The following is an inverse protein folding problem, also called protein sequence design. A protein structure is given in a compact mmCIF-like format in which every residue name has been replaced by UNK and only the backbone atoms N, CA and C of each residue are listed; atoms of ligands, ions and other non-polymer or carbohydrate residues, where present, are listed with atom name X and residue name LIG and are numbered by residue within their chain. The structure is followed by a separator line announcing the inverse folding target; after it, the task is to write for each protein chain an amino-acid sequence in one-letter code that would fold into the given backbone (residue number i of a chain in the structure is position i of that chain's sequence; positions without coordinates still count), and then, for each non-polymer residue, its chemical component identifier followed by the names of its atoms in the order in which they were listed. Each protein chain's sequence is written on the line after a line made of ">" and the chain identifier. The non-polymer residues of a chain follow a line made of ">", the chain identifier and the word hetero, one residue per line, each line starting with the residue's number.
data_IF_871244485725
#
_entry.id   IF_871244485725
#
_cell.length_a   1.000
_cell.length_b   1.000
_cell.length_c   1.000
_cell.angle_alpha   90.00
_cell.angle_beta   90.00
_cell.angle_gamma   90.00
#
_symmetry.space_group_name_H-M   'P 1'
#
loop_
_entity.id
_entity.type
_entity.pdbx_description
1 polymer ?
#
# COMPACT_ATOMS: atom_id res chain seq x y z
N UNK A 1 41.39 -11.27 33.23
CA UNK A 1 40.19 -11.31 33.07
C UNK A 1 39.39 -9.91 32.89
N UNK A 2 40.26 -9.55 31.20
CA UNK A 2 39.32 -7.91 30.99
C UNK A 2 37.83 -7.99 30.74
N UNK A 3 36.64 -7.77 30.81
CA UNK A 3 35.53 -7.76 30.63
C UNK A 3 35.69 -6.42 29.42
N UNK A 4 35.20 -6.42 27.86
CA UNK A 4 34.57 -5.36 27.26
C UNK A 4 33.37 -5.40 27.37
N UNK A 5 32.94 -4.25 27.48
CA UNK A 5 31.39 -3.88 27.56
C UNK A 5 31.11 -3.13 26.18
N UNK A 6 30.41 -4.00 25.41
CA UNK A 6 29.91 -3.22 23.90
C UNK A 6 28.97 -2.25 24.74
N UNK A 7 29.29 -1.41 24.08
CA UNK A 7 28.25 -0.04 23.90
C UNK A 7 27.31 0.17 22.75
N UNK A 8 26.29 -0.45 22.86
CA UNK A 8 25.16 -0.14 21.78
C UNK A 8 25.14 1.65 21.43
N UNK A 9 25.17 1.66 19.77
CA UNK A 9 25.37 2.85 19.18
C UNK A 9 23.96 3.41 20.01
N UNK A 10 24.07 4.72 20.39
CA UNK A 10 23.37 6.20 20.83
C UNK A 10 22.59 6.43 19.39
N UNK A 11 21.38 6.94 19.62
CA UNK A 11 20.48 6.52 18.43
C UNK A 11 20.93 8.41 18.09
N UNK A 12 21.13 8.57 16.32
CA UNK A 12 21.71 10.03 16.27
C UNK A 12 20.36 10.34 16.29
N UNK A 13 20.49 11.24 17.21
CA UNK A 13 19.45 12.78 16.95
C UNK A 13 19.70 13.83 15.52
N UNK A 14 20.36 13.16 14.48
CA UNK A 14 20.45 14.21 12.92
C UNK A 14 19.10 14.06 12.10
N UNK A 15 18.26 12.54 12.14
CA UNK A 15 17.04 12.51 11.18
C UNK A 15 15.85 13.52 11.50
N UNK A 16 15.98 14.79 12.56
CA UNK A 16 14.92 15.42 12.95
C UNK A 16 15.17 16.75 12.19
N UNK A 17 16.36 17.27 12.44
CA UNK A 17 17.02 18.62 11.78
C UNK A 17 17.00 18.22 10.06
N UNK A 18 17.24 17.31 8.97
CA UNK A 18 16.89 17.23 7.96
C UNK A 18 15.40 17.28 7.77
N UNK A 19 14.76 16.95 8.31
CA UNK A 19 13.24 17.20 7.84
C UNK A 19 12.88 17.97 8.39
N UNK A 20 12.94 18.80 9.34
CA UNK A 20 12.60 20.42 9.35
C UNK A 20 12.90 21.33 8.47
N UNK A 21 14.05 20.96 7.96
CA UNK A 21 14.85 21.86 6.92
C UNK A 21 13.73 22.02 5.48
N UNK A 22 13.76 20.68 5.37
CA UNK A 22 12.92 20.52 4.29
C UNK A 22 11.25 20.89 4.07
N UNK A 23 10.91 21.38 5.12
CA UNK A 23 9.46 22.07 5.43
C UNK A 23 9.68 23.23 4.85
N UNK A 24 10.59 24.17 4.83
CA UNK A 24 10.34 25.44 4.39
C UNK A 24 10.72 26.04 3.22
N UNK A 25 10.73 24.76 2.02
CA UNK A 25 11.04 25.24 0.68
C UNK A 25 9.81 24.30 -0.23
N UNK A 26 8.56 23.75 0.71
CA UNK A 26 7.82 23.34 -0.06
C UNK A 26 6.98 23.91 -1.45
N UNK A 27 8.15 23.26 -2.13
CA UNK A 27 7.15 23.65 -3.60
C UNK A 27 5.74 22.69 -3.38
N UNK A 28 4.71 23.62 -3.50
CA UNK A 28 3.30 22.99 -3.55
C UNK A 28 3.43 22.10 -5.05
N UNK A 29 3.54 20.72 -4.90
CA UNK A 29 3.55 19.68 -6.17
C UNK A 29 1.81 19.38 -6.37
N UNK A 30 1.51 20.27 -7.48
CA UNK A 30 0.22 19.84 -8.01
C UNK A 30 -0.08 19.12 -9.20
N UNK A 31 -0.25 18.25 -9.06
CA UNK A 31 -0.80 16.88 -9.63
C UNK A 31 -2.07 17.24 -10.40
N UNK A 32 -1.88 16.64 -12.15
CA UNK A 32 -2.91 16.86 -12.73
C UNK A 32 -3.31 15.82 -13.07
N UNK A 33 -2.86 14.47 -13.71
CA UNK A 33 -3.26 13.02 -13.60
C UNK A 33 -2.62 12.52 -13.01
N UNK A 34 -3.31 11.48 -11.61
CA UNK A 34 -3.21 9.93 -11.22
C UNK A 34 -3.12 9.17 -12.30
N UNK A 35 -2.71 7.80 -11.66
CA UNK A 35 -2.80 6.57 -12.17
C UNK A 35 -2.53 5.60 -11.46
N UNK A 36 -3.13 4.69 -10.38
CA UNK A 36 -2.56 3.40 -9.66
C UNK A 36 -2.56 2.47 -10.70
N UNK A 37 -1.97 2.16 -10.35
CA UNK A 37 -1.73 0.39 -10.89
C UNK A 37 -1.15 -1.00 -9.04
N UNK A 38 -1.93 -1.56 -9.54
CA UNK A 38 -1.24 -2.94 -8.41
C UNK A 38 -2.81 -4.40 -8.55
N UNK A 39 -2.57 -4.91 -7.41
CA UNK A 39 -3.50 -5.73 -7.16
C UNK A 39 -5.31 -5.26 -6.39
N UNK A 40 -5.04 -6.31 -5.53
CA UNK A 40 -6.56 -5.96 -4.62
C UNK A 40 -6.28 -5.16 -3.45
N UNK A 41 -5.22 -4.46 -3.30
CA UNK A 41 -4.95 -3.47 -2.40
C UNK A 41 -5.33 -2.51 -2.80
N UNK A 42 -4.96 -2.28 -3.90
CA UNK A 42 -4.92 -0.82 -4.97
C UNK A 42 -6.27 -0.89 -5.50
N UNK A 43 -7.00 -2.21 -6.06
CA UNK A 43 -8.74 -1.67 -6.02
C UNK A 43 -9.29 -1.37 -4.99
N UNK A 44 -8.79 -1.59 -3.66
CA UNK A 44 -9.47 -1.05 -2.46
C UNK A 44 -10.28 -2.43 -2.02
N UNK A 45 -10.12 -3.42 -1.91
CA UNK A 45 -10.84 -4.65 -1.75
C UNK A 45 -11.22 -4.24 -0.04
N UNK A 46 -11.85 -4.64 0.50
CA UNK A 46 -13.00 -4.01 2.19
C UNK A 46 -13.00 -3.40 2.77
N UNK A 47 -13.33 -1.90 1.25
CA UNK A 47 -13.81 -0.48 1.97
C UNK A 47 -14.71 -0.25 0.65
N UNK A 48 -16.17 -0.85 0.85
CA UNK A 48 -17.33 -0.92 -0.05
C UNK A 48 -17.47 1.05 0.05
N UNK A 49 -17.45 1.14 -1.82
CA UNK A 49 -18.00 2.30 -1.76
C UNK A 49 -19.77 2.37 -1.87
N UNK A 50 -20.58 1.86 -1.13
CA UNK A 50 -22.18 1.94 -0.97
C UNK A 50 -22.41 1.57 -2.39
N UNK A 51 -22.07 1.76 -3.25
CA UNK A 51 -22.75 1.12 -4.67
C UNK A 51 -22.30 -0.30 -5.68
N UNK A 52 -21.57 -1.13 -5.19
CA UNK A 52 -21.30 -2.23 -5.04
C UNK A 52 -20.16 -2.54 -5.82
N UNK A 53 -19.31 -1.27 -5.61
CA UNK A 53 -17.70 -1.46 -5.30
C UNK A 53 -16.90 -1.17 -4.54
N UNK A 54 -15.73 -1.04 -4.60
CA UNK A 54 -15.09 -0.53 -3.46
C UNK A 54 -13.86 0.75 -4.07
N UNK A 55 -14.24 1.52 -2.75
CA UNK A 55 -13.13 2.92 -2.79
C UNK A 55 -11.66 2.34 -2.77
N UNK A 56 -11.27 2.37 -1.33
CA UNK A 56 -9.91 1.72 -1.49
C UNK A 56 -9.00 2.73 -0.95
N UNK A 57 -7.86 3.08 -0.85
CA UNK A 57 -6.39 3.63 -0.60
C UNK A 57 -6.50 4.92 -1.84
N UNK A 58 -6.57 4.46 -2.90
CA UNK A 58 -6.16 4.77 -3.92
C UNK A 58 -6.93 6.09 -4.60
N UNK A 59 -8.65 5.42 -4.13
CA UNK A 59 -9.51 6.49 -4.46
C UNK A 59 -9.55 7.65 -3.44
N UNK A 60 -9.52 7.36 -1.87
CA UNK A 60 -9.24 8.26 -0.78
C UNK A 60 -7.60 9.66 -1.09
N UNK A 61 -6.97 8.65 -1.47
CA UNK A 61 -5.77 9.36 -2.39
C UNK A 61 -6.08 10.61 -3.26
N UNK A 62 -6.38 9.84 -4.17
CA UNK A 62 -7.01 10.89 -5.05
C UNK A 62 -7.94 11.98 -4.72
N UNK A 63 -9.10 12.12 -4.18
CA UNK A 63 -9.79 12.81 -3.48
C UNK A 63 -8.90 13.79 -2.37
N UNK A 64 -7.94 13.36 -1.59
CA UNK A 64 -7.18 14.22 -0.97
C UNK A 64 -6.08 15.27 -1.62
N UNK A 65 -5.52 14.54 -2.75
CA UNK A 65 -5.03 15.60 -3.86
C UNK A 65 -6.02 16.58 -4.20
N UNK A 66 -7.35 16.36 -4.79
CA UNK A 66 -7.81 16.64 -5.65
C UNK A 66 -8.45 18.08 -4.59
N UNK A 67 -9.04 17.48 -3.27
CA UNK A 67 -9.32 18.48 -2.51
C UNK A 67 -8.52 19.99 -1.52
N UNK A 68 -6.93 19.52 -1.83
CA UNK A 68 -5.58 20.39 -1.53
C UNK A 68 -5.37 21.08 -2.44
N UNK A 69 -5.76 21.16 -3.87
CA UNK A 69 -5.14 21.50 -5.05
C UNK A 69 -5.88 22.18 -5.04
N UNK A 70 -6.21 23.56 -6.34
CA UNK A 70 -7.09 24.40 -6.79
C UNK A 70 -7.67 23.63 -8.23
N UNK A 71 -6.08 23.20 -8.97
CA UNK A 71 -6.02 22.90 -10.41
C UNK A 71 -7.00 21.35 -10.34
N UNK A 72 -7.56 20.69 -11.34
CA UNK A 72 -8.23 19.89 -11.46
C UNK A 72 -7.38 18.65 -11.24
N UNK A 73 -8.07 17.40 -10.82
CA UNK A 73 -6.91 16.06 -10.92
C UNK A 73 -7.69 15.05 -12.09
N UNK A 74 -7.53 14.84 -12.68
CA UNK A 74 -8.00 13.66 -13.29
C UNK A 74 -7.33 12.00 -12.90
N UNK A 75 -8.00 11.13 -12.75
CA UNK A 75 -7.66 9.60 -11.97
C UNK A 75 -8.04 8.49 -12.16
N UNK A 76 -6.94 7.66 -13.09
CA UNK A 76 -7.65 6.28 -13.61
C UNK A 76 -7.08 5.34 -12.54
N UNK A 77 -7.48 3.81 -12.46
CA UNK A 77 -7.02 2.93 -11.36
C UNK A 77 -7.24 1.59 -12.19
N UNK A 78 -6.48 1.56 -13.03
CA UNK A 78 -5.65 0.22 -13.40
C UNK A 78 -5.59 -1.48 -12.38
N UNK A 79 -6.15 -1.16 -11.46
CA UNK A 79 -5.45 -2.51 -10.73
C UNK A 79 -6.70 -3.45 -10.43
N UNK A 80 -6.18 -4.78 -10.70
CA UNK A 80 -6.97 -5.59 -11.07
C UNK A 80 -6.32 -6.89 -9.19
N UNK A 81 -7.44 -7.60 -8.94
CA UNK A 81 -7.75 -7.81 -7.61
C UNK A 81 -6.62 -9.51 -8.02
N UNK A 82 -5.54 -10.30 -6.69
CA UNK A 82 -5.02 -11.50 -7.44
C UNK A 82 -3.81 -11.12 -8.48
N UNK A 83 -3.92 -10.55 -9.00
CA UNK A 83 -2.18 -9.76 -10.06
C UNK A 83 -0.97 -10.52 -8.79
N UNK A 84 -0.01 -10.97 -9.71
CA UNK A 84 1.27 -10.93 -9.39
C UNK A 84 1.87 -9.80 -9.42
N UNK A 85 3.21 -9.38 -9.29
CA UNK A 85 3.78 -8.39 -9.92
C UNK A 85 3.98 -8.40 -11.17
N UNK A 86 4.68 -9.27 -11.67
CA UNK A 86 4.78 -9.59 -13.12
C UNK A 86 3.24 -9.12 -13.85
N UNK A 87 2.34 -9.79 -13.80
CA UNK A 87 0.99 -9.72 -14.52
C UNK A 87 0.46 -8.36 -13.94
N UNK A 88 0.92 -7.28 -12.78
CA UNK A 88 0.71 -6.16 -12.72
C UNK A 88 1.50 -5.32 -13.98
N UNK A 89 2.88 -5.53 -13.68
CA UNK A 89 3.36 -5.17 -15.01
C UNK A 89 3.51 -5.40 -16.64
N UNK A 90 2.62 -6.50 -16.45
CA UNK A 90 2.39 -6.55 -18.38
C UNK A 90 0.99 -6.28 -18.48
N UNK A 91 0.21 -6.35 -17.97
CA UNK A 91 -1.34 -5.59 -17.99
C UNK A 91 -1.96 -3.84 -17.54
N UNK A 92 -0.78 -3.66 -17.28
CA UNK A 92 -0.81 -2.43 -16.62
C UNK A 92 -0.24 -1.21 -16.63
N UNK A 93 1.13 -1.22 -16.93
CA UNK A 93 2.07 -0.47 -17.15
C UNK A 93 1.90 0.74 -18.27
N UNK A 94 2.27 -0.46 -19.36
CA UNK A 94 2.02 0.36 -20.69
C UNK A 94 0.79 1.42 -20.94
N UNK A 95 -0.12 1.05 -20.50
CA UNK A 95 -1.74 1.36 -20.00
C UNK A 95 -1.53 2.52 -19.51
N UNK A 96 -0.98 2.62 -18.34
CA UNK A 96 -0.74 3.83 -16.75
C UNK A 96 0.13 4.54 -17.85
N UNK A 97 1.02 5.00 -18.73
CA UNK A 97 2.36 5.45 -19.05
C UNK A 97 1.45 5.71 -20.99
N UNK A 98 0.69 5.28 -21.22
CA UNK A 98 0.09 6.09 -22.27
C UNK A 98 -0.72 6.88 -21.88
N UNK A 99 -1.42 7.38 -20.41
CA UNK A 99 -1.96 7.95 -20.37
C UNK A 99 -1.36 9.28 -19.75
N UNK A 100 -0.28 9.42 -19.55
CA UNK A 100 0.81 10.41 -19.09
C UNK A 100 0.48 10.87 -17.75
N UNK A 101 0.96 9.72 -17.00
CA UNK A 101 0.92 10.68 -15.58
C UNK A 101 2.10 11.12 -14.98
N UNK A 102 1.40 12.48 -14.15
CA UNK A 102 2.69 12.86 -12.97
C UNK A 102 2.87 12.86 -12.00
N UNK A 103 1.28 11.89 -11.33
CA UNK A 103 1.66 10.60 -10.49
C UNK A 103 1.34 9.32 -11.03
N UNK A 104 2.28 8.28 -10.33
CA UNK A 104 1.83 7.11 -10.51
C UNK A 104 2.12 6.39 -9.22
N UNK A 105 1.12 5.51 -8.78
CA UNK A 105 1.67 4.72 -7.54
C UNK A 105 1.52 2.91 -7.95
N UNK A 106 1.84 2.53 -7.47
CA UNK A 106 2.22 1.00 -7.34
C UNK A 106 2.44 0.00 -6.10
N UNK A 107 2.00 -0.43 -5.96
CA UNK A 107 2.10 -1.85 -4.76
C UNK A 107 1.78 -2.89 -5.70
N UNK A 108 2.60 -3.77 -5.06
CA UNK A 108 2.21 -5.68 -5.97
C UNK A 108 3.21 -6.27 -4.94
N UNK A 109 3.33 -7.85 -5.79
CA UNK A 109 4.06 -8.74 -4.76
C UNK A 109 3.52 -9.44 -3.42
N UNK A 110 2.42 -9.31 -3.02
CA UNK A 110 2.03 -10.06 -1.74
C UNK A 110 1.41 -10.89 -2.55
N UNK A 111 1.26 -11.15 -3.34
CA UNK A 111 0.35 -12.36 -4.16
C UNK A 111 1.47 -13.38 -4.66
N UNK A 112 2.64 -12.66 -4.97
CA UNK A 112 4.10 -13.73 -4.75
C UNK A 112 4.27 -14.36 -4.28
N UNK A 113 4.38 -13.91 -2.66
CA UNK A 113 5.33 -14.21 -1.53
C UNK A 113 3.94 -14.95 -0.62
N UNK A 114 2.17 -14.98 -1.03
CA UNK A 114 1.70 -16.18 -0.24
C UNK A 114 1.55 -17.51 -1.14
N UNK A 115 1.70 -17.31 -2.64
CA UNK A 115 1.03 -18.35 -3.51
C UNK A 115 2.84 -19.39 -3.92
N UNK A 116 2.42 -20.02 -3.18
CA UNK A 116 4.08 -20.96 -3.72
C UNK A 116 5.52 -20.41 -3.54
N UNK A 117 6.27 -21.12 -4.80
CA UNK A 117 7.45 -20.83 -4.97
C UNK A 117 7.21 -19.18 -5.72
N UNK A 118 8.66 -18.12 -4.95
CA UNK A 118 8.56 -16.97 -4.73
C UNK A 118 9.50 -16.81 -6.10
N UNK A 119 9.77 -16.42 -6.79
CA UNK A 119 11.21 -15.90 -7.54
C UNK A 119 10.97 -14.44 -7.38
N UNK A 120 11.68 -14.26 -6.39
CA UNK A 120 12.19 -12.62 -6.08
C UNK A 120 13.00 -11.95 -7.18
N UNK A 121 13.73 -12.54 -7.89
CA UNK A 121 14.50 -11.84 -8.54
C UNK A 121 13.97 -11.19 -9.80
N UNK A 122 12.85 -11.97 -10.09
CA UNK A 122 11.50 -11.76 -11.23
C UNK A 122 11.04 -10.45 -10.39
N UNK A 123 10.27 -10.60 -9.14
CA UNK A 123 10.05 -9.43 -9.09
C UNK A 123 11.11 -8.28 -8.50
N UNK A 124 11.75 -8.78 -8.24
CA UNK A 124 13.07 -7.00 -8.70
C UNK A 124 12.68 -6.41 -10.09
N UNK A 125 13.40 -7.27 -10.89
CA UNK A 125 12.99 -6.69 -12.34
C UNK A 125 11.93 -6.09 -12.98
N UNK A 126 10.62 -6.68 -12.24
CA UNK A 126 9.54 -5.98 -12.67
C UNK A 126 9.16 -4.44 -11.80
N UNK A 127 10.12 -4.25 -10.88
CA UNK A 127 9.80 -3.26 -10.07
C UNK A 127 10.81 -1.98 -10.53
N UNK A 128 12.08 -2.97 -10.90
CA UNK A 128 12.91 -2.06 -11.72
C UNK A 128 12.61 -1.65 -13.37
N UNK A 129 11.57 -1.93 -13.82
CA UNK A 129 11.31 -1.65 -14.88
C UNK A 129 9.97 -0.95 -14.85
N UNK A 130 9.08 -0.77 -14.06
CA UNK A 130 7.94 -0.08 -13.59
C UNK A 130 8.33 1.18 -13.11
N UNK A 131 9.16 1.48 -12.21
CA UNK A 131 10.31 2.48 -11.49
C UNK A 131 10.66 3.40 -12.51
N UNK A 132 11.57 2.20 -13.22
CA UNK A 132 12.60 3.05 -14.53
C UNK A 132 11.73 3.44 -15.97
N UNK A 133 10.46 2.99 -15.95
CA UNK A 133 10.06 3.58 -16.99
C UNK A 133 9.34 4.77 -17.03
N UNK A 134 8.08 4.72 -15.76
CA UNK A 134 7.47 5.77 -14.97
C UNK A 134 8.54 6.74 -14.93
N UNK A 135 9.60 6.83 -14.19
CA UNK A 135 10.37 7.71 -13.75
C UNK A 135 11.24 8.92 -15.25
N UNK A 136 11.54 7.97 -16.18
CA UNK A 136 12.01 8.31 -17.72
C UNK A 136 10.99 9.45 -18.08
N UNK A 137 9.78 8.81 -17.78
CA UNK A 137 8.69 10.10 -18.10
C UNK A 137 8.54 11.24 -17.63
N UNK A 138 9.19 11.44 -16.79
CA UNK A 138 8.99 12.59 -15.82
C UNK A 138 8.05 12.56 -14.64
N UNK A 139 7.28 11.08 -14.64
CA UNK A 139 6.00 11.09 -13.33
C UNK A 139 6.79 10.68 -12.30
N UNK A 140 6.20 11.62 -11.11
CA UNK A 140 6.69 11.44 -9.29
C UNK A 140 6.12 9.72 -9.47
N UNK A 141 6.84 8.77 -9.08
CA UNK A 141 6.39 7.65 -8.71
C UNK A 141 5.92 7.38 -6.80
N UNK A 142 5.23 6.70 -6.33
CA UNK A 142 5.61 6.41 -4.73
C UNK A 142 4.66 5.20 -5.02
N UNK A 143 5.43 4.73 -4.21
CA UNK A 143 5.52 3.17 -3.83
C UNK A 143 5.16 2.91 -1.80
N UNK A 144 4.86 1.54 -1.47
CA UNK A 144 5.21 1.70 -0.13
C UNK A 144 5.88 0.13 0.39
N UNK A 145 5.78 -0.13 1.61
CA UNK A 145 6.07 -1.54 1.87
C UNK A 145 5.12 -2.04 2.75
N UNK A 146 5.10 -3.19 3.15
CA UNK A 146 3.62 -3.84 4.11
C UNK A 146 4.36 -3.99 5.48
N UNK A 147 3.65 -3.99 6.55
CA UNK A 147 4.13 -4.30 7.88
C UNK A 147 4.44 -5.68 8.06
N UNK A 148 4.78 -6.19 8.89
CA UNK A 148 5.21 -7.80 9.37
C UNK A 148 3.74 -8.59 9.74
N UNK A 149 3.83 -9.64 8.27
CA UNK A 149 2.37 -10.25 8.70
C UNK A 149 2.33 -10.96 9.60
N UNK A 150 3.02 -11.30 10.35
CA UNK A 150 3.24 -11.83 11.55
C UNK A 150 2.34 -11.22 12.62
N UNK A 151 1.95 -10.47 12.81
CA UNK A 151 1.19 -9.66 13.93
C UNK A 151 -0.30 -9.15 13.88
N UNK A 152 -0.40 -9.81 12.33
CA UNK A 152 -1.81 -9.42 11.33
C UNK A 152 -2.61 -10.85 11.11
N UNK A 153 -1.77 -11.66 10.48
CA UNK A 153 -2.04 -13.04 9.98
C UNK A 153 -1.98 -13.97 10.90
N UNK A 154 -2.82 -14.85 11.39
CA UNK A 154 -2.42 -16.43 11.95
C UNK A 154 -1.42 -17.53 11.47
N UNK A 155 -1.39 -17.00 9.63
CA UNK A 155 -0.30 -17.94 9.25
C UNK A 155 1.04 -16.84 8.69
N UNK A 156 0.78 -15.68 8.95
CA UNK A 156 1.88 -14.23 8.72
C UNK A 156 3.19 -14.88 8.77
N UNK A 157 3.70 -15.85 10.48
CA UNK A 157 5.12 -16.11 10.55
C UNK A 157 5.89 -16.62 9.05
N UNK A 158 4.72 -17.40 8.56
CA UNK A 158 5.41 -18.09 7.32
C UNK A 158 5.19 -17.48 6.20
N UNK A 159 5.19 -16.17 6.23
CA UNK A 159 5.35 -14.92 5.06
C UNK A 159 6.53 -13.99 5.48
N UNK A 160 6.27 -13.98 6.64
CA UNK A 160 7.01 -12.79 7.15
C UNK A 160 8.80 -12.46 6.64
N UNK A 161 9.40 -13.50 6.12
CA UNK A 161 10.49 -13.64 5.80
C UNK A 161 10.59 -12.74 4.24
N UNK A 162 9.58 -13.81 3.48
CA UNK A 162 9.32 -13.43 2.40
C UNK A 162 8.55 -11.67 2.04
N UNK A 163 8.20 -11.53 3.45
CA UNK A 163 7.41 -10.02 3.41
C UNK A 163 8.78 -8.93 3.38
N UNK A 164 9.76 -9.05 4.33
CA UNK A 164 10.79 -8.45 4.57
C UNK A 164 11.06 -7.90 3.33
N UNK A 165 12.04 -9.63 2.66
CA UNK A 165 12.75 -9.41 1.07
C UNK A 165 12.24 -8.37 0.21
N UNK A 166 10.57 -8.38 0.07
CA UNK A 166 9.96 -8.09 -0.74
C UNK A 166 9.75 -6.33 -0.44
N UNK A 167 9.74 -6.35 1.17
CA UNK A 167 9.90 -4.86 1.18
C UNK A 167 11.11 -4.14 1.43
N UNK A 168 12.61 -5.09 1.31
CA UNK A 168 14.14 -4.48 1.35
C UNK A 168 14.05 -4.64 -0.75
N UNK A 169 13.56 -5.58 -1.62
CA UNK A 169 13.13 -5.31 -2.80
C UNK A 169 12.98 -3.50 -3.22
N UNK A 170 11.94 -3.33 -2.46
CA UNK A 170 10.54 -1.87 -2.92
C UNK A 170 11.64 -1.25 -2.13
N UNK A 171 12.15 -0.96 -1.52
CA UNK A 171 13.34 0.28 -0.94
C UNK A 171 14.62 0.49 -1.60
N UNK A 172 15.09 -0.74 -1.80
CA UNK A 172 16.58 -0.61 -2.57
C UNK A 172 16.13 0.03 -4.23
N UNK A 173 15.62 -0.47 -4.64
CA UNK A 173 14.88 0.05 -6.27
C UNK A 173 14.21 0.85 -6.17
N UNK A 174 14.03 1.69 -4.97
CA UNK A 174 12.83 2.75 -5.12
C UNK A 174 14.21 3.74 -4.69
N UNK A 175 15.13 3.50 -4.05
CA UNK A 175 16.28 4.30 -3.88
C UNK A 175 17.47 4.71 -5.06
N UNK A 176 17.48 3.52 -5.46
CA UNK A 176 18.31 4.00 -7.10
C UNK A 176 17.72 4.51 -7.87
N UNK A 177 16.46 4.96 -7.90
CA UNK A 177 15.41 5.30 -8.82
C UNK A 177 15.04 6.82 -8.79
N UNK A 178 14.87 7.26 -7.12
CA UNK A 178 14.44 8.26 -6.85
C UNK A 178 12.86 8.44 -6.72
N UNK A 179 11.97 7.06 -6.58
CA UNK A 179 10.67 6.94 -6.29
C UNK A 179 10.88 7.09 -5.20
N UNK A 180 9.68 7.91 -4.30
CA UNK A 180 8.89 7.80 -3.43
C UNK A 180 8.48 6.67 -2.36
N UNK A 181 8.70 6.71 -1.52
CA UNK A 181 8.52 5.29 -0.55
C UNK A 181 7.96 5.34 0.61
N UNK A 182 6.58 5.18 1.27
CA UNK A 182 5.99 5.28 2.45
C UNK A 182 6.13 4.25 3.18
N UNK A 183 7.21 3.71 4.09
CA UNK A 183 7.79 2.84 4.63
C UNK A 183 6.74 2.23 6.14
N UNK A 184 5.97 1.33 5.59
CA UNK A 184 4.82 1.20 6.69
C UNK A 184 5.40 -0.18 7.79
N UNK A 185 6.62 -1.18 7.68
CA UNK A 185 6.61 -1.82 8.51
C UNK A 185 7.61 -0.87 9.61
N UNK A 186 7.98 0.51 9.70
CA UNK A 186 8.19 1.17 10.34
C UNK A 186 7.47 1.62 11.27
N UNK A 187 6.21 1.31 10.99
CA UNK A 187 5.24 2.45 11.97
C UNK A 187 4.58 1.35 12.42
N UNK A 188 4.27 1.15 13.67
CA UNK A 188 3.36 0.30 14.47
C UNK A 188 1.83 -0.05 14.93
N UNK A 189 1.41 1.17 13.84
CA UNK A 189 -0.15 1.34 13.95
C UNK A 189 -0.21 0.45 12.51
N UNK A 190 0.69 0.29 11.38
CA UNK A 190 -0.09 -0.39 10.61
C UNK A 190 0.49 -2.21 11.02
N UNK A 191 0.55 -2.13 12.03
CA UNK A 191 0.31 -3.76 12.72
C UNK A 191 -0.90 -3.66 13.34
N UNK A 192 -1.86 -2.73 13.74
CA UNK A 192 -2.75 -2.54 14.56
C UNK A 192 -3.96 -3.35 13.66
N UNK A 193 -4.51 -4.85 14.35
CA UNK A 193 -5.57 -5.34 14.11
C UNK A 193 -6.74 -4.38 13.39
N UNK A 194 -7.04 -3.62 14.11
CA UNK A 194 -8.12 -2.97 13.87
C UNK A 194 -8.24 -1.91 12.18
N UNK A 195 -7.10 -2.11 11.73
CA UNK A 195 -7.32 -1.58 10.55
C UNK A 195 -7.66 -3.05 9.27
N UNK A 196 -7.48 -3.57 9.96
CA UNK A 196 -7.30 -5.13 8.80
C UNK A 196 -9.14 -5.56 9.04
N UNK A 197 -8.90 -6.04 7.51
CA UNK A 197 -10.62 -6.90 7.16
C UNK A 197 -11.03 -8.51 8.03
N UNK A 198 -11.63 -9.08 7.96
CA UNK A 198 -11.72 -10.04 9.04
C UNK A 198 -10.91 -11.72 8.12
N UNK A 199 -10.41 -10.76 6.78
CA UNK A 199 -9.51 -12.08 6.62
C UNK A 199 -8.23 -11.78 6.68
N UNK A 200 -8.09 -10.97 7.38
CA UNK A 200 -5.99 -10.34 7.63
C UNK A 200 -5.50 -10.52 6.77
N UNK A 201 -5.74 -9.90 5.72
CA UNK A 201 -5.39 -10.00 4.48
C UNK A 201 -5.40 -8.16 3.98
N UNK A 202 -5.99 -7.64 3.73
CA UNK A 202 -7.14 -6.83 2.94
C UNK A 202 -7.12 -5.97 4.27
N UNK A 203 -6.89 -4.24 4.06
CA UNK A 203 -7.43 -3.04 5.23
C UNK A 203 -8.75 -3.15 5.14
N UNK A 204 -9.06 -3.36 6.20
CA UNK A 204 -10.77 -2.47 6.38
C UNK A 204 -10.78 -0.70 5.53
N UNK A 205 -12.14 -0.09 5.64
CA UNK A 205 -12.20 1.20 5.60
C UNK A 205 -11.43 1.92 6.51
N UNK A 206 -10.91 1.72 7.49
CA UNK A 206 -9.83 2.35 8.41
C UNK A 206 -8.82 2.13 8.04
N UNK A 207 -8.20 1.14 7.61
CA UNK A 207 -6.89 1.14 7.09
C UNK A 207 -6.97 1.44 5.74
N UNK A 208 -7.88 1.27 4.85
CA UNK A 208 -7.59 2.49 3.76
C UNK A 208 -7.73 3.90 3.83
N UNK A 209 -8.33 4.38 4.99
CA UNK A 209 -8.21 5.97 5.65
C UNK A 209 -6.74 6.35 5.75
N UNK A 210 -6.45 5.34 6.61
CA UNK A 210 -4.77 5.50 7.22
C UNK A 210 -3.62 5.10 6.05
N UNK A 211 -3.69 4.54 5.26
CA UNK A 211 -3.06 4.30 3.99
C UNK A 211 -2.97 5.43 3.20
N UNK A 212 -3.89 6.25 3.18
CA UNK A 212 -4.49 7.18 1.95
C UNK A 212 -3.56 8.71 3.07
N UNK A 213 -3.97 8.52 4.03
CA UNK A 213 -3.46 9.69 4.94
C UNK A 213 -1.82 9.73 4.75
N UNK A 214 -1.30 8.99 5.02
CA UNK A 214 0.13 8.28 4.96
C UNK A 214 0.96 8.56 3.90
N UNK A 215 -0.29 8.07 2.34
CA UNK A 215 0.71 8.58 1.18
C UNK A 215 0.93 9.83 0.71
N UNK A 216 -0.08 10.37 1.09
CA UNK A 216 -0.39 11.88 1.52
C UNK A 216 0.46 12.89 1.94
N UNK A 217 0.51 12.66 3.47
CA UNK A 217 1.52 12.94 3.76
C UNK A 217 2.53 12.87 3.11
N UNK A 218 2.70 11.71 2.68
CA UNK A 218 4.47 11.26 2.00
C UNK A 218 4.54 12.29 0.92
N UNK A 219 3.86 12.47 0.40
CA UNK A 219 3.21 13.56 -1.01
C UNK A 219 3.90 14.85 -0.57
N UNK A 220 3.72 15.12 0.69
CA UNK A 220 3.97 16.52 1.38
C UNK A 220 2.24 17.40 0.64
N UNK A 221 1.26 16.39 0.60
CA UNK A 221 -0.28 17.05 0.35
C UNK A 221 -0.64 17.99 1.44
N UNK A 222 -1.44 19.08 1.50
CA UNK A 222 -1.27 20.16 2.19
C UNK A 222 -2.92 19.46 3.41
N UNK A 223 -2.81 20.04 4.70
CA UNK A 223 -3.69 18.97 5.72
C UNK A 223 -3.39 17.74 6.08
N UNK A 224 -2.05 17.23 5.67
CA UNK A 224 -1.63 15.71 6.54
C UNK A 224 -0.38 16.06 6.71
N UNK A 225 0.04 15.47 7.80
CA UNK A 225 0.75 15.65 9.15
C UNK A 225 1.41 14.06 9.79
N UNK A 226 2.23 13.46 10.65
CA UNK A 226 2.31 12.56 10.80
C UNK A 226 1.88 11.84 11.82
N UNK A 227 0.24 12.13 12.22
CA UNK A 227 -1.18 12.23 13.23
C UNK A 227 -1.42 10.73 12.80
N UNK A 228 -0.91 10.43 11.74
CA UNK A 228 -1.91 9.05 10.31
C UNK A 228 -1.22 8.19 11.56
N UNK A 229 -0.14 7.80 12.11
CA UNK A 229 0.80 7.14 12.59
C UNK A 229 0.37 7.06 14.55
N UNK A 230 -0.50 8.07 14.79
CA UNK A 230 -0.82 8.09 15.94
C UNK A 230 -1.16 6.67 16.21
N UNK A 231 -1.36 6.21 17.48
CA UNK A 231 -2.17 4.78 17.79
C UNK A 231 -3.44 5.06 18.17
N UNK A 232 -4.22 4.11 17.20
CA UNK A 232 -5.76 4.22 17.63
C UNK A 232 -6.04 4.24 19.18
N UNK A 233 -7.12 5.06 19.12
CA UNK A 233 -7.40 4.98 20.23
C UNK A 233 -8.43 3.82 20.81
N UNK A 234 -8.76 3.90 22.16
CA UNK A 234 -8.95 2.64 22.90
C UNK A 234 -8.28 1.48 22.89
N UNK A 235 -8.47 0.62 24.19
CA UNK A 235 -7.88 -0.67 23.99
C UNK A 235 -8.27 -1.76 23.56
N UNK A 236 -7.16 -2.13 23.01
CA UNK A 236 -7.11 -3.26 22.13
C UNK A 236 -7.04 -4.68 22.77
N UNK A 237 -8.44 -5.56 23.13
CA UNK A 237 -8.67 -6.95 23.80
C UNK A 237 -8.52 -7.55 22.59
N UNK A 238 -6.89 -8.73 23.06
CA UNK A 238 -6.85 -9.61 22.00
C UNK A 238 -7.41 -10.96 22.63
N UNK A 239 -8.15 -11.95 21.97
CA UNK A 239 -9.02 -12.69 21.91
C UNK A 239 -7.77 -14.22 22.80
N UNK A 240 -8.12 -14.73 23.66
CA UNK A 240 -7.15 -15.38 24.41
C UNK A 240 -7.93 -16.73 24.71
N UNK A 241 -7.06 -18.20 24.59
CA UNK A 241 -7.60 -19.78 24.66
C UNK A 241 -8.26 -20.02 23.56
N UNK A 242 -9.40 -20.37 24.05
CA UNK A 242 -10.51 -20.54 23.50
C UNK A 242 -11.67 -20.14 22.69
N UNK A 243 -11.30 -18.71 22.64
CA UNK A 243 -12.14 -17.70 22.02
C UNK A 243 -11.25 -17.39 21.10
N UNK A 244 -9.88 -17.65 20.97
CA UNK A 244 -8.69 -16.79 19.62
C UNK A 244 -8.77 -18.85 19.23
N UNK A 245 -8.65 -19.80 19.56
CA UNK A 245 -8.90 -21.18 18.83
C UNK A 245 -10.09 -20.93 17.78
N UNK A 246 -11.35 -20.56 18.47
CA UNK A 246 -12.30 -20.85 17.74
C UNK A 246 -12.38 -19.57 16.10
N UNK A 247 -11.72 -18.72 16.81
CA UNK A 247 -11.37 -17.53 15.65
C UNK A 247 -10.80 -17.99 14.86
N UNK A 248 -9.33 -18.36 15.26
CA UNK A 248 -8.52 -19.24 13.96
C UNK A 248 -9.19 -20.20 12.87
N UNK A 249 -10.18 -21.22 13.68
CA UNK A 249 -10.46 -22.30 13.22
C UNK A 249 -11.59 -21.40 11.87
N UNK A 250 -12.21 -20.35 12.20
CA UNK A 250 -13.81 -19.97 11.64
C UNK A 250 -12.77 -19.11 10.60
N UNK A 251 -11.40 -18.35 11.10
CA UNK A 251 -11.12 -17.73 9.71
C UNK A 251 -10.30 -18.17 8.82
N UNK A 252 -9.83 -19.93 9.41
CA UNK A 252 -9.63 -20.93 8.57
C UNK A 252 -10.40 -21.47 7.39
N UNK A 253 -11.62 -21.49 7.96
CA UNK A 253 -12.80 -22.36 7.19
C UNK A 253 -13.31 -21.22 5.92
N UNK A 254 -13.43 -20.09 6.85
CA UNK A 254 -14.03 -18.69 5.75
C UNK A 254 -13.22 -18.21 4.37
N UNK A 255 -12.05 -18.30 5.00
CA UNK A 255 -11.59 -17.25 4.49
C UNK A 255 -9.80 -18.54 3.72
N UNK A 256 -9.43 -19.09 4.58
CA UNK A 256 -7.99 -20.09 3.82
C UNK A 256 -8.15 -21.60 3.08
N UNK A 257 -9.73 -21.90 3.15
CA UNK A 257 -9.85 -23.09 2.80
C UNK A 257 -10.85 -22.69 1.20
N UNK A 258 -11.87 -21.48 1.18
CA UNK A 258 -11.83 -21.43 -0.13
C UNK A 258 -10.66 -20.62 -1.16
N UNK A 259 -9.86 -20.14 -0.61
CA UNK A 259 -8.37 -19.57 -1.00
C UNK A 259 -7.82 -20.88 -1.74
N UNK A 260 -7.29 -21.82 -0.70
CA UNK A 260 -6.48 -23.05 -1.32
C UNK A 260 -8.11 -23.70 -2.28
N UNK A 261 -9.22 -24.22 -2.37
CA UNK A 261 -9.83 -24.46 -3.31
C UNK A 261 -9.84 -23.65 -4.60
N UNK A 262 -9.35 -22.13 -4.42
CA UNK A 262 -9.61 -21.93 -5.86
C UNK A 262 -7.94 -21.71 -6.64
N UNK A 263 -6.87 -22.19 -5.81
CA UNK A 263 -5.59 -21.84 -6.11
C UNK A 263 -5.81 -23.45 -6.77
N UNK A 264 -6.50 -24.92 -6.09
CA UNK A 264 -6.17 -26.11 -6.64
C UNK A 264 -6.59 -25.96 -8.42
N UNK A 265 -8.06 -24.90 -7.90
CA UNK A 265 -8.74 -25.30 -9.23
C UNK A 265 -8.11 -24.36 -10.43
N UNK A 266 -7.17 -23.89 -10.31
CA UNK A 266 -6.23 -22.82 -10.97
C UNK A 266 -6.99 -21.70 -11.39
N UNK A 267 -7.91 -21.18 -10.86
CA UNK A 267 -9.46 -20.20 -10.84
C UNK A 267 -8.59 -19.04 -10.20
N UNK A 268 -7.99 -18.13 -11.03
CA UNK A 268 -7.06 -16.69 -10.58
C UNK A 268 -8.36 -15.69 -10.32
N UNK A 269 -8.49 -15.22 -9.30
CA UNK A 269 -9.44 -13.86 -8.50
C UNK A 269 -9.66 -13.10 -9.61
N UNK A 270 -8.31 -12.65 -10.45
CA UNK A 270 -9.08 -11.41 -11.35
C UNK A 270 -9.19 -11.70 -12.25
N UNK A 271 -9.46 -13.54 -12.94
CA UNK A 271 -9.89 -13.66 -14.43
C UNK A 271 -11.24 -13.05 -14.35
N UNK A 272 -11.42 -12.34 -15.60
CA UNK A 272 -12.69 -11.63 -16.70
C UNK A 272 -13.14 -10.47 -15.40
N UNK A 273 -12.26 -10.03 -14.53
CA UNK A 273 -12.57 -8.27 -13.81
C UNK A 273 -12.05 -7.38 -15.30
N UNK A 274 -12.70 -6.37 -14.52
CA UNK A 274 -12.50 -5.34 -15.43
C UNK A 274 -11.65 -4.56 -14.35
N UNK A 275 -10.91 -3.27 -14.92
CA UNK A 275 -10.07 -2.57 -14.04
C UNK A 275 -11.22 -1.45 -13.96
N UNK A 276 -10.89 -1.33 -12.37
CA UNK A 276 -11.84 -0.29 -11.46
C UNK A 276 -12.26 1.13 -12.01
N UNK A 277 -11.32 1.59 -12.90
CA UNK A 277 -11.33 2.92 -13.53
C UNK A 277 -10.40 2.90 -14.54
N UNK A 278 -10.53 2.46 -15.68
CA UNK A 278 -9.77 2.06 -16.88
C UNK A 278 -9.66 3.21 -17.48
N UNK A 279 -10.78 4.55 -17.42
CA UNK A 279 -10.39 5.71 -18.38
C UNK A 279 -9.75 7.15 -16.54
N UNK A 280 -9.27 7.71 -17.18
CA UNK A 280 -8.68 9.28 -16.12
C UNK A 280 -10.15 10.09 -16.06
N UNK A 281 -10.49 10.43 -15.40
CA UNK A 281 -11.96 11.17 -14.93
C UNK A 281 -11.68 12.05 -13.96
N UNK A 282 -12.40 13.04 -13.85
CA UNK A 282 -12.14 14.42 -13.00
C UNK A 282 -12.42 14.04 -11.69
N UNK A 283 -11.53 13.92 -10.62
CA UNK A 283 -12.49 13.65 -9.17
C UNK A 283 -12.67 15.56 -8.46
N UNK A 284 -13.99 14.97 -8.61
CA UNK A 284 -14.86 16.30 -8.25
C UNK A 284 -13.99 16.48 -6.90
N UNK A 285 -13.99 18.27 -6.18
CA UNK A 285 -14.07 18.22 -5.09
C UNK A 285 -14.81 17.78 -4.16
N UNK A 286 -14.78 17.44 -2.63
CA UNK A 286 -15.56 17.33 -1.63
C UNK A 286 -16.22 18.36 -1.14
N UNK A 287 -17.60 18.61 -1.56
CA UNK A 287 -18.44 19.50 -1.15
C UNK A 287 -17.91 19.85 0.44
N UNK A 288 -17.61 21.39 0.47
CA UNK A 288 -17.42 21.68 2.42
C UNK A 288 -18.53 21.77 2.54
N UNK A 289 -19.05 21.04 3.19
CA UNK A 289 -20.84 21.59 4.44
C UNK A 289 -19.54 22.60 4.85
N UNK A 290 -20.79 23.93 4.13
CA UNK A 290 -20.86 25.00 5.19
C UNK A 290 -21.55 24.44 6.59
N UNK A 291 -21.13 24.29 7.51
CA UNK A 291 -21.38 24.31 9.15
C UNK A 291 -21.94 25.76 9.18
#
# INVERSE_FOLDING_TARGET
>A
MMVIRLGLPERSEGAGDDLVQRRNNRVVTTFRRYVAIGDSSTEGLEDPDGQGGYRGWADRLAQHIADAQDEPLEYANLAIRGLRMKEIRVSQLDDALEMRPDLLTVFGGVNDIIAGPCDFDSIRADYVIVFGQARRQGCTVLSFTMPDPSTINPLGRYWRERAARLNDIIRVEAESQGVLVMDFERYAVAEDPRLWFEDHLHGNELGHQTVAAALAWRLGIDGFDERWADPLEGELTKPKGREKFRGDVDWARNYVGPWLSKGIRGVRQGRGIQRKRPIPTVVPKSQVRAD
#
